data_IF_421488778393
#
_entry.id   IF_421488778393
#
_cell.length_a   1.000
_cell.length_b   1.000
_cell.length_c   1.000
_cell.angle_alpha   90.00
_cell.angle_beta   90.00
_cell.angle_gamma   90.00
#
_symmetry.space_group_name_H-M   'P 1'
#
loop_
_entity.id
_entity.type
_entity.pdbx_description
1 polymer ?
#
# COMPACT_ATOMS: atom_id res chain seq x y z
N UNK A 1 -4.61 -1.48 16.20
CA UNK A 1 -3.66 -1.06 15.14
C UNK A 1 -4.46 0.42 14.50
N UNK A 2 -3.26 1.04 14.90
CA UNK A 2 -3.31 2.73 14.31
C UNK A 2 -3.17 3.17 13.42
N UNK A 3 -4.04 3.68 12.56
CA UNK A 3 -3.62 4.15 11.08
C UNK A 3 -3.71 5.48 10.97
N UNK A 4 -2.43 6.02 10.08
CA UNK A 4 -2.67 7.20 9.58
C UNK A 4 -2.16 7.40 7.95
N UNK A 5 -3.44 7.97 7.26
CA UNK A 5 -3.23 8.36 5.81
C UNK A 5 -2.92 9.63 5.95
N UNK A 6 -2.05 10.28 5.24
CA UNK A 6 -2.08 11.49 5.00
C UNK A 6 -1.09 12.82 4.10
N UNK A 7 -1.14 13.63 3.48
CA UNK A 7 -0.17 14.27 2.67
C UNK A 7 0.97 14.87 3.72
N UNK A 8 2.04 14.44 3.27
CA UNK A 8 3.70 15.11 4.05
C UNK A 8 4.26 15.64 3.01
N UNK A 9 5.20 16.65 3.41
CA UNK A 9 6.26 16.90 2.80
C UNK A 9 6.05 17.02 0.89
N UNK A 10 4.58 17.38 0.38
CA UNK A 10 4.11 16.90 -0.73
C UNK A 10 4.15 15.36 -1.17
N UNK A 11 4.22 14.22 -0.39
CA UNK A 11 4.15 13.14 -0.33
C UNK A 11 3.21 12.77 0.20
N UNK A 12 2.77 11.26 0.02
CA UNK A 12 1.74 10.64 0.89
C UNK A 12 2.31 9.65 1.55
N UNK A 13 1.82 9.74 2.87
CA UNK A 13 2.27 9.03 3.91
C UNK A 13 1.10 7.91 4.83
N UNK A 14 1.41 6.81 4.36
CA UNK A 14 0.84 5.48 4.58
C UNK A 14 1.20 4.64 5.93
N UNK A 15 0.77 4.76 6.92
CA UNK A 15 1.31 4.32 8.44
C UNK A 15 -0.20 3.54 8.97
N UNK A 16 0.53 2.31 9.85
CA UNK A 16 -0.18 1.85 10.42
C UNK A 16 0.61 0.80 11.62
N UNK A 17 0.59 1.27 13.18
CA UNK A 17 1.39 0.80 13.92
C UNK A 17 0.52 -0.30 14.56
N UNK A 18 0.94 -1.44 14.96
CA UNK A 18 0.28 -2.86 15.75
C UNK A 18 1.69 -3.07 16.78
N UNK A 19 0.69 -3.73 17.84
CA UNK A 19 1.88 -3.74 19.26
C UNK A 19 3.15 -4.59 18.96
N UNK A 20 3.55 -4.86 18.03
CA UNK A 20 4.32 -6.00 17.97
C UNK A 20 5.51 -5.19 16.52
N UNK A 21 4.81 -4.29 15.53
CA UNK A 21 5.50 -3.85 14.41
C UNK A 21 4.89 -2.55 13.69
N UNK A 22 5.52 -2.04 13.04
CA UNK A 22 4.53 -0.35 12.54
C UNK A 22 5.24 -1.27 10.91
N UNK A 23 4.29 -0.52 10.36
CA UNK A 23 4.01 -0.40 8.50
C UNK A 23 4.31 1.03 8.53
N UNK A 24 5.05 1.85 7.26
CA UNK A 24 5.40 2.78 6.83
C UNK A 24 6.08 2.84 5.87
N UNK A 25 5.22 3.76 4.64
CA UNK A 25 5.32 3.98 3.60
C UNK A 25 5.65 5.46 3.22
N UNK A 26 6.33 6.01 2.78
CA UNK A 26 6.05 7.11 2.04
C UNK A 26 6.09 7.43 0.19
N UNK A 27 5.10 7.72 -0.36
CA UNK A 27 4.94 7.70 -1.92
C UNK A 27 4.21 8.78 -2.48
N UNK A 28 4.70 8.82 -4.04
CA UNK A 28 4.64 10.15 -5.00
C UNK A 28 3.18 9.19 -5.73
N UNK A 29 3.15 8.20 -6.11
CA UNK A 29 2.24 7.93 -6.50
C UNK A 29 1.50 5.90 -5.86
N UNK A 30 0.37 5.63 -6.57
CA UNK A 30 0.11 4.41 -6.61
C UNK A 30 -0.01 3.86 -7.93
N UNK A 31 0.00 2.51 -7.80
CA UNK A 31 0.01 0.88 -9.50
C UNK A 31 -0.86 -0.11 -9.05
N UNK A 32 -1.89 -0.13 -9.37
CA UNK A 32 -2.44 -1.33 -8.89
C UNK A 32 -2.61 -2.37 -9.81
N UNK A 33 -2.16 -3.84 -9.83
CA UNK A 33 -2.88 -4.79 -10.30
C UNK A 33 -4.10 -5.54 -10.22
N UNK A 34 -4.41 -6.68 -10.21
CA UNK A 34 -5.22 -7.20 -9.58
C UNK A 34 -5.60 -7.70 -8.55
N UNK A 35 -4.03 -8.14 -8.04
CA UNK A 35 -3.71 -8.61 -6.86
C UNK A 35 -2.61 -7.94 -6.04
N UNK A 36 -2.22 -6.72 -6.41
CA UNK A 36 -1.20 -5.86 -5.82
C UNK A 36 -0.88 -4.57 -6.08
N UNK A 37 -1.13 -3.74 -4.88
CA UNK A 37 -1.30 -2.37 -5.07
C UNK A 37 0.57 -1.50 -4.88
N UNK A 38 1.00 -1.17 -5.54
CA UNK A 38 2.49 -0.82 -5.79
C UNK A 38 2.40 0.64 -4.82
N UNK A 39 3.55 0.77 -4.32
CA UNK A 39 3.74 2.19 -3.75
C UNK A 39 5.04 2.70 -4.61
N UNK A 40 4.67 4.31 -5.42
CA UNK A 40 6.03 4.41 -6.28
C UNK A 40 6.37 5.93 -5.78
N UNK A 41 7.90 5.84 -5.72
CA UNK A 41 8.51 6.64 -4.90
C UNK A 41 9.74 7.19 -6.08
N UNK A 42 9.50 8.48 -6.77
CA UNK A 42 10.69 8.79 -7.51
C UNK A 42 11.28 8.29 -8.82
N UNK A 43 9.60 7.17 -9.10
CA UNK A 43 9.82 5.97 -9.91
C UNK A 43 9.94 4.96 -9.91
N UNK A 44 10.66 4.56 -8.89
CA UNK A 44 11.00 3.42 -7.89
C UNK A 44 9.48 3.01 -7.49
N UNK A 45 9.67 1.45 -6.99
CA UNK A 45 8.78 0.90 -6.19
C UNK A 45 9.50 0.67 -4.70
N UNK A 46 8.77 1.42 -3.75
CA UNK A 46 9.30 1.24 -2.29
C UNK A 46 8.50 0.41 -1.70
N UNK A 47 7.37 0.30 -1.97
CA UNK A 47 6.74 -1.02 -1.24
C UNK A 47 5.48 -1.48 -1.98
N UNK A 48 4.08 -2.23 -1.43
CA UNK A 48 3.71 -2.68 -2.08
C UNK A 48 2.24 -3.53 -0.88
N UNK A 49 1.14 -3.57 -1.10
CA UNK A 49 0.07 -4.44 -0.50
C UNK A 49 -0.39 -5.88 -1.34
N UNK A 50 -0.51 -7.03 -0.98
CA UNK A 50 -0.30 -8.08 -1.94
C UNK A 50 -1.75 -8.32 -1.26
N UNK A 51 -2.59 -9.06 -2.27
CA UNK A 51 -4.24 -9.25 -1.58
C UNK A 51 -3.84 -11.08 -1.86
N UNK A 52 -3.75 -11.63 -0.72
CA UNK A 52 -3.38 -12.84 -0.77
C UNK A 52 -5.02 -13.47 -1.41
N UNK A 53 -5.10 -13.94 -2.89
CA UNK A 53 -6.40 -14.82 -3.15
C UNK A 53 -7.05 -15.52 -2.60
N UNK A 54 -8.02 -15.75 -1.67
CA UNK A 54 -8.06 -17.07 -0.87
C UNK A 54 -8.18 -16.89 0.30
N UNK A 55 -7.47 -15.63 1.05
CA UNK A 55 -8.00 -15.43 2.42
C UNK A 55 -8.48 -13.95 2.78
N UNK A 56 -8.89 -13.82 3.97
CA UNK A 56 -9.03 -12.50 4.36
C UNK A 56 -7.92 -11.12 4.68
N UNK A 57 -6.71 -11.75 4.01
CA UNK A 57 -5.22 -11.14 4.64
C UNK A 57 -4.89 -10.38 3.62
N UNK A 58 -4.40 -9.18 3.81
CA UNK A 58 -3.45 -8.24 2.86
C UNK A 58 -2.18 -8.77 3.50
N UNK A 59 -1.14 -8.26 2.88
CA UNK A 59 0.06 -8.25 3.17
C UNK A 59 0.86 -7.19 2.60
N UNK A 60 1.71 -6.29 3.14
CA UNK A 60 2.15 -5.61 2.93
C UNK A 60 3.96 -5.68 3.20
N UNK A 61 4.84 -4.74 2.18
CA UNK A 61 5.66 -5.27 2.47
C UNK A 61 6.28 -3.86 1.81
N UNK A 62 7.99 -3.55 2.31
CA UNK A 62 8.68 -2.60 2.19
C UNK A 62 9.90 -3.49 0.89
N UNK A 63 9.98 -2.20 -0.25
CA UNK A 63 10.60 -2.80 -1.30
C UNK A 63 12.56 -2.45 -0.54
N UNK A 64 13.30 -3.43 -0.11
CA UNK A 64 14.92 -2.69 0.01
C UNK A 64 15.88 -2.94 -0.88
N UNK A 65 16.59 -1.99 -1.05
CA UNK A 65 18.04 -1.78 -2.08
C UNK A 65 18.52 -3.14 -2.13
N UNK A 66 18.55 -4.20 -1.34
CA UNK A 66 19.48 -5.30 -1.52
C UNK A 66 18.71 -6.08 -2.20
N UNK A 67 19.66 -6.89 -3.16
CA UNK A 67 18.73 -7.96 -3.98
C UNK A 67 18.92 -9.19 -2.72
N UNK A 68 17.81 -9.94 -2.56
CA UNK A 68 17.11 -11.26 -1.60
C UNK A 68 15.84 -11.28 -1.31
N UNK A 69 15.56 -12.57 -0.77
CA UNK A 69 14.49 -13.13 -0.85
C UNK A 69 13.96 -12.90 0.96
N UNK A 70 14.95 -12.33 1.57
CA UNK A 70 14.25 -12.06 3.19
C UNK A 70 13.67 -10.46 2.89
N UNK A 71 12.64 -10.96 3.15
CA UNK A 71 11.52 -10.05 3.64
C UNK A 71 10.69 -10.18 4.84
N UNK A 72 10.25 -9.19 5.61
CA UNK A 72 9.51 -8.74 6.63
C UNK A 72 8.52 -8.29 6.16
N UNK A 73 7.34 -8.82 5.63
CA UNK A 73 6.13 -8.56 5.39
C UNK A 73 5.30 -8.47 6.46
N UNK A 74 4.18 -7.31 6.75
CA UNK A 74 3.37 -7.59 7.75
C UNK A 74 1.64 -7.44 7.06
N UNK A 75 0.76 -8.09 7.85
CA UNK A 75 -0.29 -8.21 7.66
C UNK A 75 -0.84 -7.29 7.76
N UNK A 76 -1.82 -6.36 7.27
CA UNK A 76 -2.54 -5.42 7.56
C UNK A 76 -3.89 -5.40 7.22
N UNK A 77 -5.07 -4.88 7.37
CA UNK A 77 -6.57 -4.77 7.75
C UNK A 77 -6.72 -3.89 6.70
N UNK A 78 -7.76 -4.95 5.98
CA UNK A 78 -8.51 -3.90 4.58
C UNK A 78 -8.95 -2.62 4.75
N UNK A 79 -9.62 -2.30 5.76
CA UNK A 79 -10.03 -0.84 5.88
C UNK A 79 -8.74 0.02 5.96
N UNK A 80 -7.41 -0.63 6.32
CA UNK A 80 -6.34 -0.07 6.04
C UNK A 80 -5.92 0.43 4.71
N UNK A 81 -5.86 -0.65 3.78
CA UNK A 81 -6.04 -0.45 2.04
C UNK A 81 -6.97 0.54 1.89
N UNK A 82 -8.24 0.19 2.41
CA UNK A 82 -9.45 1.02 1.51
C UNK A 82 -8.96 2.61 1.49
N UNK A 83 -8.71 2.88 2.92
CA UNK A 83 -8.31 4.65 3.74
C UNK A 83 -6.75 5.10 2.50
N UNK A 84 -5.83 3.96 2.28
CA UNK A 84 -5.19 4.22 1.34
C UNK A 84 -5.23 4.87 -0.27
N UNK A 85 -6.24 3.73 -0.47
CA UNK A 85 -6.62 4.22 -2.11
C UNK A 85 -7.69 4.98 -2.25
N UNK A 86 -8.16 5.43 -0.90
CA UNK A 86 -8.93 6.51 -1.11
C UNK A 86 -8.54 8.16 -0.80
N UNK A 87 -7.25 7.82 -0.18
CA UNK A 87 -6.85 9.40 0.24
C UNK A 87 -5.94 9.64 -1.39
N UNK A 88 -5.55 8.25 -1.70
CA UNK A 88 -4.82 8.40 -3.12
C UNK A 88 -5.47 8.78 -4.37
N UNK A 89 -6.49 8.40 -4.52
CA UNK A 89 -7.56 8.60 -5.66
C UNK A 89 -8.21 10.26 -5.50
N UNK A 90 -7.85 10.74 -4.02
CA UNK A 90 -8.44 11.87 -3.83
C UNK A 90 -6.99 13.29 -4.12
N UNK A 91 -6.53 12.62 -3.91
CA UNK A 91 -5.01 13.79 -4.13
C UNK A 91 -4.33 13.28 -5.39
N UNK A 92 -5.62 12.62 -6.37
CA UNK A 92 -5.35 12.72 -7.48
C UNK A 92 -3.80 11.18 -7.80
N UNK A 93 -3.11 10.77 -6.61
CA UNK A 93 -1.92 10.10 -7.42
C UNK A 93 -2.12 8.86 -7.49
N UNK A 94 -2.96 8.64 -8.36
CA UNK A 94 -3.04 7.25 -8.96
C UNK A 94 -2.73 7.00 -10.19
N UNK A 95 -2.00 5.81 -10.50
CA UNK A 95 -1.63 5.83 -12.21
C UNK A 95 -2.59 5.60 -13.09
N UNK A 96 -3.64 4.56 -13.00
CA UNK A 96 -4.64 4.01 -13.66
C UNK A 96 -5.87 3.71 -12.58
N UNK A 97 -6.98 4.76 -12.74
CA UNK A 97 -7.84 4.74 -11.70
C UNK A 97 -8.81 3.20 -11.98
N UNK A 98 -9.16 2.74 -13.61
CA UNK A 98 -9.26 1.71 -13.54
C UNK A 98 -9.07 -0.14 -13.10
N UNK A 99 -7.68 0.31 -12.99
CA UNK A 99 -6.99 -0.88 -12.50
C UNK A 99 -6.84 -0.69 -10.88
N UNK A 100 -6.99 0.24 -9.79
CA UNK A 100 -7.53 0.54 -9.01
C UNK A 100 -8.71 0.24 -7.95
N UNK A 101 -9.97 0.44 -9.07
CA UNK A 101 -11.27 0.26 -9.14
C UNK A 101 -11.37 -1.57 -8.80
N UNK A 102 -10.65 -1.88 -9.89
CA UNK A 102 -10.24 -3.68 -10.08
C UNK A 102 -9.84 -4.41 -9.01
N UNK A 103 -8.37 -3.58 -8.36
CA UNK A 103 -8.12 -3.93 -7.12
C UNK A 103 -8.97 -4.18 -5.82
N UNK A 104 -9.57 -2.66 -5.95
CA UNK A 104 -10.53 -2.28 -4.69
C UNK A 104 -11.72 -3.23 -4.90
N UNK A 105 -12.36 -4.01 -5.89
CA UNK A 105 -13.31 -4.93 -6.24
C UNK A 105 -13.07 -5.89 -5.16
N UNK A 106 -11.78 -6.61 -5.57
CA UNK A 106 -11.25 -7.74 -4.62
C UNK A 106 -10.65 -7.82 -3.50
N UNK A 107 -10.34 -6.59 -2.65
CA UNK A 107 -10.07 -6.27 -1.65
C UNK A 107 -11.17 -6.19 -0.25
N UNK A 108 -11.74 -5.21 -1.01
CA UNK A 108 -13.34 -5.04 -0.20
C UNK A 108 -14.60 -5.81 -0.67
#
# INVERSE_FOLDING_TARGET
>A
METTVTEHDGRMLARIEGDDRVFEVSFDSIEATDVTLRFRRDGDRVGSIYNDDGTDRTMARLTTGRDGDDFIGVEVPKPFVAAVLDAAVEAGRVADETAVEGYRLRVL
#
